data_IF_004503303007
#
_entry.id   IF_004503303007
#
_cell.length_a   1.000
_cell.length_b   1.000
_cell.length_c   1.000
_cell.angle_alpha   90.00
_cell.angle_beta   90.00
_cell.angle_gamma   90.00
#
_symmetry.space_group_name_H-M   'P 1'
#
loop_
_entity.id
_entity.type
_entity.pdbx_description
1 polymer ?
#
# COMPACT_ATOMS: atom_id res chain seq x y z
N UNK A 1 32.41 7.96 -6.21
CA UNK A 1 32.38 6.50 -6.57
C UNK A 1 31.34 6.14 -6.35
N UNK A 2 30.30 5.08 -7.10
CA UNK A 2 28.73 5.00 -6.83
C UNK A 2 28.94 3.64 -5.93
N UNK A 3 28.87 3.65 -4.46
CA UNK A 3 28.10 2.42 -4.24
C UNK A 3 26.87 2.19 -5.28
N UNK A 4 26.90 0.98 -5.88
CA UNK A 4 25.97 0.13 -6.16
C UNK A 4 25.01 -0.40 -4.80
N UNK A 5 24.07 0.42 -4.09
CA UNK A 5 23.47 -0.26 -3.10
C UNK A 5 22.93 -1.75 -3.45
N UNK A 6 23.36 -2.67 -2.56
CA UNK A 6 22.58 -4.13 -2.62
C UNK A 6 21.76 -3.57 -2.82
N UNK A 7 20.55 -4.37 -3.22
CA UNK A 7 19.44 -4.34 -3.15
C UNK A 7 18.67 -4.99 -1.98
N UNK A 8 18.07 -4.27 -1.38
CA UNK A 8 17.89 -5.05 -0.03
C UNK A 8 16.53 -5.78 -0.30
N UNK A 9 16.75 -7.64 0.20
CA UNK A 9 15.43 -8.54 0.39
C UNK A 9 14.67 -7.98 1.16
N UNK A 10 13.11 -7.85 1.16
CA UNK A 10 12.57 -7.91 2.17
C UNK A 10 12.27 -9.94 2.52
N UNK A 11 11.59 -10.13 2.77
CA UNK A 11 11.45 -11.85 3.46
C UNK A 11 10.30 -11.66 3.90
N UNK A 12 9.21 -12.51 3.15
CA UNK A 12 7.66 -12.38 3.08
C UNK A 12 7.53 -13.80 3.70
N UNK A 13 6.83 -14.00 5.03
CA UNK A 13 6.55 -15.51 4.74
C UNK A 13 5.36 -16.10 3.93
N UNK A 14 5.47 -16.74 3.24
CA UNK A 14 4.41 -16.64 2.39
C UNK A 14 3.41 -18.40 2.93
N UNK A 15 4.07 -19.09 3.89
CA UNK A 15 3.44 -20.69 4.63
C UNK A 15 4.02 -21.23 5.50
N UNK A 16 3.61 -22.23 5.92
CA UNK A 16 4.50 -23.38 6.31
C UNK A 16 5.19 -24.36 5.52
N UNK A 17 6.49 -24.85 6.02
CA UNK A 17 7.44 -25.60 5.33
C UNK A 17 6.65 -27.29 4.46
N UNK A 18 6.06 -27.22 4.94
CA UNK A 18 4.70 -28.19 4.53
C UNK A 18 3.47 -27.93 3.60
N UNK A 19 3.09 -26.64 3.15
CA UNK A 19 1.98 -26.09 2.77
C UNK A 19 2.01 -26.90 1.57
N UNK A 20 2.82 -27.13 0.98
CA UNK A 20 3.32 -27.78 -0.99
C UNK A 20 3.70 -28.94 -0.84
N UNK A 21 2.81 -30.06 -1.38
CA UNK A 21 3.43 -30.89 -1.57
C UNK A 21 5.10 -31.62 -3.02
N UNK A 22 5.74 -32.24 -3.34
CA UNK A 22 6.63 -32.36 -4.20
C UNK A 22 5.52 -32.35 -5.64
N UNK A 23 6.44 -32.11 -6.66
CA UNK A 23 5.47 -31.71 -8.19
C UNK A 23 3.96 -30.79 -7.93
N UNK A 24 3.97 -29.80 -6.97
CA UNK A 24 2.31 -29.25 -7.03
C UNK A 24 2.96 -27.70 -7.00
N UNK A 25 2.37 -26.70 -7.44
CA UNK A 25 2.63 -25.27 -7.41
C UNK A 25 0.65 -24.85 -6.86
N UNK A 26 1.50 -23.55 -6.43
CA UNK A 26 0.32 -22.63 -5.74
C UNK A 26 0.25 -20.93 -6.20
N UNK A 27 -0.57 -20.33 -5.78
CA UNK A 27 -0.44 -18.84 -5.98
C UNK A 27 -0.51 -18.40 -4.53
N UNK A 28 0.42 -17.36 -4.64
CA UNK A 28 0.90 -16.46 -3.47
C UNK A 28 1.42 -15.05 -3.47
N UNK A 29 0.52 -14.45 -2.69
CA UNK A 29 0.41 -12.83 -2.52
C UNK A 29 1.95 -12.48 -2.31
N UNK A 30 3.06 -11.27 -1.90
CA UNK A 30 3.95 -10.88 -1.54
C UNK A 30 3.80 -9.72 -1.53
N UNK A 31 3.76 -8.85 -0.65
CA UNK A 31 3.30 -7.35 -0.89
C UNK A 31 2.84 -7.24 -2.21
N UNK A 32 2.87 -6.62 -3.30
CA UNK A 32 2.22 -5.95 -4.82
C UNK A 32 2.65 -7.25 -5.55
N UNK A 33 3.24 -8.44 -5.60
CA UNK A 33 4.04 -9.04 -6.11
C UNK A 33 2.98 -10.49 -6.40
N UNK A 34 1.91 -10.78 -7.10
CA UNK A 34 1.81 -12.48 -7.14
C UNK A 34 2.22 -13.23 -7.90
N UNK A 35 3.26 -13.96 -7.08
CA UNK A 35 3.74 -15.02 -7.13
C UNK A 35 3.72 -16.61 -7.59
N UNK A 36 4.11 -17.08 -8.59
CA UNK A 36 3.71 -18.82 -8.88
C UNK A 36 4.86 -19.70 -7.65
N UNK A 37 4.42 -20.31 -6.51
CA UNK A 37 5.54 -20.91 -5.93
C UNK A 37 5.25 -21.76 -5.68
N UNK A 38 6.07 -22.81 -6.32
CA UNK A 38 6.77 -24.08 -7.05
C UNK A 38 7.26 -25.26 -5.70
N UNK A 39 6.84 -26.51 -5.05
CA UNK A 39 7.81 -27.38 -4.64
C UNK A 39 8.41 -28.39 -5.43
N UNK A 40 9.65 -28.61 -5.71
CA UNK A 40 10.39 -29.28 -6.64
C UNK A 40 10.89 -30.15 -5.72
N UNK A 41 11.89 -31.48 -6.00
CA UNK A 41 12.32 -32.20 -5.55
C UNK A 41 13.88 -32.01 -5.06
N UNK A 42 13.88 -30.48 -5.29
CA UNK A 42 15.03 -30.12 -4.89
C UNK A 42 15.12 -28.61 -4.01
N UNK A 43 13.78 -28.53 -3.83
CA UNK A 43 13.29 -27.32 -2.95
C UNK A 43 12.12 -26.61 -3.53
N UNK A 44 12.24 -25.37 -2.97
CA UNK A 44 10.92 -24.27 -3.23
C UNK A 44 11.90 -23.10 -4.43
N UNK A 45 10.88 -23.24 -5.59
CA UNK A 45 11.25 -22.68 -6.67
C UNK A 45 9.70 -21.10 -6.69
N UNK A 46 10.66 -20.38 -6.91
CA UNK A 46 9.31 -19.30 -7.07
C UNK A 46 9.67 -17.73 -8.35
N UNK A 47 8.55 -18.01 -9.14
CA UNK A 47 8.59 -16.86 -10.52
C UNK A 47 7.02 -16.23 -10.71
N UNK A 48 7.43 -15.12 -11.08
CA UNK A 48 6.32 -14.08 -11.55
C UNK A 48 4.76 -14.71 -11.55
N UNK A 49 3.53 -14.93 -11.60
CA UNK A 49 2.74 -15.22 -11.71
C UNK A 49 2.21 -14.99 -12.77
N UNK A 50 2.44 -13.58 -13.92
CA UNK A 50 1.98 -13.34 -15.02
C UNK A 50 3.22 -13.51 -15.86
N UNK A 51 2.83 -14.98 -16.54
CA UNK A 51 3.45 -15.17 -17.90
C UNK A 51 3.84 -14.05 -18.88
N UNK A 52 5.38 -14.17 -19.06
CA UNK A 52 5.72 -13.16 -20.07
C UNK A 52 5.10 -13.25 -21.08
N UNK A 53 5.05 -14.00 -21.96
CA UNK A 53 4.09 -13.93 -23.54
C UNK A 53 2.77 -13.48 -23.47
N UNK A 54 1.85 -14.13 -22.81
CA UNK A 54 0.34 -13.87 -22.98
C UNK A 54 -0.16 -13.18 -21.13
N UNK A 55 0.50 -13.24 -20.49
CA UNK A 55 0.03 -12.64 -19.18
C UNK A 55 -0.78 -13.57 -18.46
N UNK A 56 -0.70 -14.77 -18.89
CA UNK A 56 -1.60 -15.80 -17.82
C UNK A 56 -0.69 -16.35 -16.63
N UNK A 57 -1.63 -16.96 -15.96
CA UNK A 57 -1.68 -17.38 -14.41
C UNK A 57 -0.35 -18.65 -14.14
N UNK A 58 0.39 -18.42 -14.25
CA UNK A 58 1.78 -19.22 -14.53
C UNK A 58 1.18 -20.49 -12.90
N UNK A 59 0.58 -19.86 -11.63
CA UNK A 59 0.37 -20.23 -10.54
C UNK A 59 -1.32 -21.05 -10.72
N UNK A 60 -1.82 -21.68 -11.62
CA UNK A 60 -2.91 -21.83 -11.92
C UNK A 60 -2.48 -23.21 -13.13
N UNK A 61 -1.37 -22.73 -13.31
CA UNK A 61 -0.70 -24.33 -14.07
C UNK A 61 -0.07 -25.61 -13.62
N UNK A 62 0.76 -26.01 -14.01
CA UNK A 62 1.07 -27.45 -12.97
C UNK A 62 2.71 -27.42 -13.86
N UNK A 63 3.33 -28.42 -12.32
CA UNK A 63 4.80 -29.16 -13.11
C UNK A 63 4.59 -30.36 -13.74
N UNK A 64 5.47 -29.90 -14.96
CA UNK A 64 5.81 -31.47 -15.82
C UNK A 64 7.66 -31.34 -15.82
N UNK A 65 7.93 -32.48 -16.06
CA UNK A 65 9.22 -32.83 -15.59
C UNK A 65 10.17 -31.58 -15.32
N UNK A 66 10.15 -31.09 -14.23
CA UNK A 66 10.51 -30.24 -13.54
C UNK A 66 10.15 -28.72 -13.57
N UNK A 67 9.76 -28.47 -14.88
CA UNK A 67 9.10 -26.94 -15.57
C UNK A 67 7.61 -26.93 -14.84
N UNK A 68 7.63 -25.03 -14.57
CA UNK A 68 5.94 -25.02 -14.79
C UNK A 68 5.66 -24.75 -15.86
N UNK A 69 4.29 -25.54 -16.04
CA UNK A 69 3.65 -25.02 -17.96
C UNK A 69 2.86 -24.17 -17.29
N UNK A 70 2.77 -23.33 -17.93
CA UNK A 70 1.88 -21.93 -18.78
C UNK A 70 0.40 -22.95 -18.94
N UNK A 71 -0.98 -22.51 -17.99
CA UNK A 71 -2.08 -23.20 -18.51
C UNK A 71 -2.91 -22.46 -19.79
N UNK A 72 -2.24 -21.22 -20.07
CA UNK A 72 -2.96 -20.92 -21.16
C UNK A 72 -2.21 -21.43 -22.85
N UNK A 73 -1.19 -21.59 -22.67
CA UNK A 73 -0.15 -22.07 -23.70
C UNK A 73 0.58 -22.76 -23.79
N UNK A 74 0.59 -23.45 -22.95
CA UNK A 74 1.80 -24.59 -22.27
C UNK A 74 3.31 -24.46 -22.70
N UNK A 75 3.67 -22.81 -22.17
CA UNK A 75 4.88 -22.49 -22.61
C UNK A 75 5.16 -22.92 -20.79
N UNK A 76 6.81 -22.96 -20.83
CA UNK A 76 7.62 -23.90 -19.55
C UNK A 76 8.55 -22.86 -19.55
N UNK A 77 8.66 -23.11 -17.96
CA UNK A 77 9.54 -22.22 -17.13
C UNK A 77 10.09 -22.74 -16.14
N UNK A 78 11.70 -22.38 -15.76
CA UNK A 78 12.07 -22.77 -15.18
C UNK A 78 11.73 -22.70 -13.61
N UNK A 79 11.40 -23.05 -12.21
CA UNK A 79 10.52 -23.03 -10.85
C UNK A 79 11.43 -21.85 -10.66
N UNK A 80 13.21 -21.79 -10.76
CA UNK A 80 13.82 -21.24 -9.42
C UNK A 80 14.50 -20.07 -10.62
N UNK A 81 14.60 -19.66 -12.02
CA UNK A 81 15.28 -19.30 -12.48
C UNK A 81 13.98 -18.59 -13.55
N UNK A 82 13.43 -19.18 -13.71
CA UNK A 82 11.94 -18.19 -14.58
C UNK A 82 12.54 -19.16 -16.09
N UNK A 83 14.15 -19.10 -16.72
CA UNK A 83 14.34 -19.30 -17.87
C UNK A 83 13.72 -20.71 -18.61
N UNK A 84 13.09 -20.15 -19.68
CA UNK A 84 12.46 -21.04 -20.39
C UNK A 84 13.77 -22.16 -21.06
N UNK A 85 13.06 -23.48 -21.65
CA UNK A 85 14.13 -24.18 -21.82
C UNK A 85 14.44 -24.04 -23.68
N UNK A 86 16.23 -24.40 -23.67
CA UNK A 86 16.31 -24.00 -25.01
C UNK A 86 16.75 -22.83 -25.33
N UNK A 87 17.09 -22.10 -24.39
CA UNK A 87 17.99 -20.66 -24.26
C UNK A 87 17.06 -19.17 -24.73
N UNK A 88 15.48 -19.92 -24.83
CA UNK A 88 14.95 -18.47 -24.85
C UNK A 88 14.63 -17.19 -23.66
N UNK A 89 16.25 -16.77 -23.49
CA UNK A 89 16.35 -16.15 -22.39
C UNK A 89 15.42 -14.81 -21.92
N UNK A 90 15.21 -13.79 -23.55
CA UNK A 90 14.65 -13.09 -23.79
C UNK A 90 13.08 -12.60 -22.97
N UNK A 91 12.08 -14.15 -22.36
CA UNK A 91 11.08 -14.72 -21.98
C UNK A 91 11.30 -15.01 -20.74
N UNK A 92 12.21 -14.61 -20.25
CA UNK A 92 12.46 -15.33 -18.81
C UNK A 92 11.38 -14.96 -17.63
N UNK A 93 10.27 -15.83 -17.13
CA UNK A 93 9.46 -15.05 -15.91
C UNK A 93 10.80 -14.03 -14.68
N UNK A 94 10.07 -13.57 -14.06
CA UNK A 94 10.97 -12.86 -13.54
C UNK A 94 10.54 -14.02 -11.89
N UNK A 95 12.48 -14.02 -11.61
CA UNK A 95 12.41 -15.50 -10.23
C UNK A 95 12.48 -14.25 -9.03
N UNK A 96 12.51 -15.03 -8.34
CA UNK A 96 12.22 -14.45 -6.85
C UNK A 96 13.03 -15.49 -6.00
N UNK A 97 14.18 -15.22 -4.93
CA UNK A 97 14.78 -16.17 -3.65
C UNK A 97 13.66 -16.61 -2.89
N UNK A 98 14.14 -18.00 -2.48
CA UNK A 98 13.39 -18.52 -1.83
C UNK A 98 13.68 -18.70 -0.48
N UNK A 99 13.78 -19.24 0.72
CA UNK A 99 14.44 -19.15 2.05
C UNK A 99 13.38 -20.37 2.74
N UNK A 100 13.28 -21.82 2.92
CA UNK A 100 13.32 -22.52 3.84
C UNK A 100 13.61 -22.40 4.89
N UNK A 101 12.65 -21.37 6.04
CA UNK A 101 13.45 -21.69 7.59
C UNK A 101 12.50 -21.97 8.49
N UNK A 102 12.78 -22.62 9.63
CA UNK A 102 12.41 -23.35 11.02
C UNK A 102 10.67 -23.33 10.95
N UNK A 103 10.17 -22.32 10.72
CA UNK A 103 9.03 -21.56 10.77
C UNK A 103 7.96 -21.62 9.75
N UNK A 104 8.70 -21.80 8.64
CA UNK A 104 7.99 -21.52 6.98
C UNK A 104 8.46 -21.20 5.52
N UNK A 105 8.11 -21.09 4.83
CA UNK A 105 8.62 -20.75 3.65
C UNK A 105 8.63 -18.77 3.48
N UNK A 106 9.94 -18.61 3.01
CA UNK A 106 10.05 -16.81 3.01
C UNK A 106 10.19 -16.74 1.37
N UNK A 107 9.85 -15.71 0.78
CA UNK A 107 10.28 -15.05 -0.84
C UNK A 107 10.73 -13.61 -0.34
N UNK A 108 11.66 -13.78 -0.74
CA UNK A 108 13.00 -12.34 -1.41
C UNK A 108 11.78 -11.58 -1.89
N UNK A 109 11.25 -11.12 -2.23
CA UNK A 109 11.44 -9.20 -2.68
C UNK A 109 11.74 -8.42 -2.42
N UNK A 110 12.45 -7.88 -3.98
CA UNK A 110 13.02 -6.43 -3.51
C UNK A 110 11.94 -5.14 -2.51
N UNK A 111 12.97 -4.81 -2.01
CA UNK A 111 12.24 -3.84 -0.99
C UNK A 111 12.18 -2.89 -1.66
N UNK A 112 10.74 -2.41 -2.14
CA UNK A 112 10.06 -0.99 -2.57
C UNK A 112 10.73 0.10 -2.60
N UNK A 113 12.14 1.03 -2.55
CA UNK A 113 12.49 2.22 -2.18
C UNK A 113 11.23 3.21 -2.27
N UNK A 114 10.86 3.84 -1.36
CA UNK A 114 9.89 4.45 -1.41
C UNK A 114 10.49 5.66 -2.29
N UNK A 115 10.10 6.42 -2.93
CA UNK A 115 10.02 7.94 -3.51
C UNK A 115 9.42 9.11 -2.89
N UNK A 116 10.04 9.81 -2.38
CA UNK A 116 9.19 10.93 -1.72
C UNK A 116 7.94 11.39 -3.16
N UNK A 117 7.06 11.48 -2.23
CA UNK A 117 5.82 11.96 -2.75
C UNK A 117 5.30 13.33 -2.18
N UNK A 118 4.69 13.86 -2.76
CA UNK A 118 4.17 15.59 -2.09
C UNK A 118 3.53 15.62 -0.82
N UNK A 119 2.72 14.03 -0.63
CA UNK A 119 1.78 13.93 0.42
C UNK A 119 3.39 13.93 1.63
N UNK A 120 4.21 13.09 1.33
CA UNK A 120 5.36 13.06 2.19
C UNK A 120 5.68 14.38 2.46
N UNK A 121 6.45 15.82 1.76
CA UNK A 121 6.29 16.93 1.87
C UNK A 121 5.15 17.50 2.88
N UNK A 122 3.84 17.33 2.55
CA UNK A 122 2.95 18.13 3.27
C UNK A 122 2.58 17.49 4.54
N UNK A 123 3.45 16.44 5.10
CA UNK A 123 3.33 15.84 6.07
C UNK A 123 4.29 15.98 6.97
N UNK A 124 5.88 16.25 5.81
CA UNK A 124 6.74 17.06 7.09
C UNK A 124 6.66 18.98 7.13
N UNK A 125 6.11 19.23 6.51
CA UNK A 125 5.34 20.74 6.90
C UNK A 125 4.58 21.07 8.13
N UNK A 126 3.86 19.91 7.76
CA UNK A 126 2.92 19.80 9.11
C UNK A 126 3.70 19.04 10.63
N UNK A 127 4.74 18.84 10.42
CA UNK A 127 4.95 18.08 11.75
C UNK A 127 5.86 19.54 11.91
N UNK A 128 6.66 20.12 10.95
CA UNK A 128 7.56 21.24 11.75
C UNK A 128 6.46 22.56 11.88
N UNK A 129 5.18 22.45 11.58
CA UNK A 129 4.52 23.51 12.40
C UNK A 129 3.79 23.25 13.67
N UNK A 130 4.57 21.50 13.92
CA UNK A 130 3.77 20.80 15.45
C UNK A 130 2.29 20.32 15.35
N UNK A 131 2.33 19.98 13.80
CA UNK A 131 0.80 19.13 13.87
C UNK A 131 1.45 17.96 13.54
N UNK A 132 1.50 17.49 14.76
CA UNK A 132 2.02 16.48 14.94
C UNK A 132 1.18 14.37 15.53
N UNK A 133 0.03 15.16 15.67
CA UNK A 133 -1.30 14.06 16.16
C UNK A 133 -2.37 14.79 15.11
N UNK A 134 -2.98 13.11 14.20
CA UNK A 134 -4.07 13.33 13.27
C UNK A 134 -4.92 12.34 13.57
N UNK A 135 -6.69 12.44 13.38
CA UNK A 135 -7.67 11.83 13.65
C UNK A 135 -8.16 11.65 12.45
N UNK A 136 -8.47 10.37 12.22
CA UNK A 136 -9.09 10.44 10.62
C UNK A 136 -9.48 8.77 9.94
N UNK A 137 -10.39 9.12 9.25
CA UNK A 137 -10.56 7.51 8.46
C UNK A 137 -9.88 7.90 6.51
N UNK A 138 -9.22 7.05 6.20
CA UNK A 138 -8.72 6.28 5.38
C UNK A 138 -9.41 5.74 4.20
N UNK A 139 -9.74 6.45 3.30
CA UNK A 139 -10.61 5.77 2.13
C UNK A 139 -9.65 6.42 0.35
N UNK A 140 -10.27 6.30 -0.88
CA UNK A 140 -9.75 5.98 -2.14
C UNK A 140 -8.97 7.50 -2.39
N UNK A 141 -9.55 8.55 -1.98
CA UNK A 141 -9.31 9.81 -2.50
C UNK A 141 -8.51 10.77 -1.72
N UNK A 142 -8.08 10.02 -0.90
CA UNK A 142 -6.92 10.35 0.53
C UNK A 142 -6.04 9.20 0.45
N UNK A 143 -5.47 8.11 -0.07
CA UNK A 143 -4.94 7.41 0.25
C UNK A 143 -3.52 7.85 0.37
N UNK A 144 -2.93 8.31 -0.42
CA UNK A 144 -1.86 9.03 -0.50
C UNK A 144 -1.14 10.02 0.56
N UNK A 145 -2.10 10.68 1.38
CA UNK A 145 -2.00 11.01 2.24
C UNK A 145 -1.34 10.51 3.90
N UNK A 146 -2.86 9.62 3.63
CA UNK A 146 -2.80 8.48 4.59
C UNK A 146 -2.09 7.43 4.67
N UNK A 147 -1.24 7.16 3.68
CA UNK A 147 -0.18 6.33 3.51
C UNK A 147 1.11 7.12 3.66
N UNK A 148 1.54 8.25 3.60
CA UNK A 148 2.14 9.33 4.06
C UNK A 148 2.35 9.59 5.91
N UNK A 149 0.86 9.53 6.62
CA UNK A 149 1.01 8.99 7.73
C UNK A 149 1.41 8.00 8.63
N UNK A 150 1.20 7.07 7.36
CA UNK A 150 1.73 5.61 8.51
C UNK A 150 3.23 5.50 7.71
N UNK A 151 3.93 6.14 7.06
CA UNK A 151 5.47 5.68 7.48
C UNK A 151 6.21 6.71 8.66
N UNK A 152 5.18 8.12 8.56
CA UNK A 152 5.69 9.41 9.51
C UNK A 152 5.34 8.75 10.89
N UNK A 153 3.90 8.02 11.23
CA UNK A 153 4.05 7.31 12.29
C UNK A 153 5.35 5.85 12.83
N UNK A 154 5.08 5.30 11.96
CA UNK A 154 6.70 4.09 11.54
C UNK A 154 7.87 4.23 11.73
N UNK A 155 7.82 5.75 11.73
CA UNK A 155 9.25 6.43 11.98
C UNK A 155 9.18 7.31 13.46
N UNK A 156 8.09 7.28 13.85
CA UNK A 156 7.60 7.91 15.00
C UNK A 156 7.76 9.19 15.26
N UNK A 157 7.74 10.34 14.07
CA UNK A 157 7.68 11.47 13.78
C UNK A 157 5.82 12.08 14.37
N UNK A 158 4.44 11.28 13.46
CA UNK A 158 3.30 11.45 13.88
C UNK A 158 2.89 10.51 14.42
N UNK A 159 1.63 10.93 15.22
CA UNK A 159 0.88 10.02 15.59
C UNK A 159 -0.28 10.06 14.76
N UNK A 160 -0.74 8.79 14.48
CA UNK A 160 -2.21 8.53 13.65
C UNK A 160 -3.19 7.85 14.40
N UNK A 161 -4.73 8.03 14.42
CA UNK A 161 -5.61 7.35 15.28
C UNK A 161 -7.03 7.44 14.55
N UNK A 162 -6.73 5.80 13.88
CA UNK A 162 -7.75 5.52 13.37
C UNK A 162 -9.17 5.91 14.45
N UNK A 163 -10.09 6.48 13.56
CA UNK A 163 -11.38 6.74 13.82
C UNK A 163 -12.57 6.10 12.85
N UNK A 164 -13.84 5.77 13.56
CA UNK A 164 -14.63 5.33 12.83
C UNK A 164 -16.04 5.91 12.22
N UNK A 165 -15.84 7.54 12.32
CA UNK A 165 -16.61 8.57 11.46
C UNK A 165 -16.13 9.98 11.75
N UNK A 166 -15.92 10.36 11.05
CA UNK A 166 -15.06 11.80 10.41
C UNK A 166 -15.78 12.84 11.52
N UNK A 167 -17.07 12.80 11.32
CA UNK A 167 -17.22 13.53 12.82
C UNK A 167 -16.75 14.01 14.25
N UNK A 168 -16.47 12.30 14.35
CA UNK A 168 -15.65 12.10 16.05
C UNK A 168 -14.28 12.41 15.76
N UNK A 169 -13.69 12.44 14.21
CA UNK A 169 -12.22 13.18 14.19
C UNK A 169 -12.22 14.48 14.58
N UNK A 170 -13.06 15.08 13.45
CA UNK A 170 -13.23 16.26 14.02
C UNK A 170 -13.22 17.20 15.16
N UNK A 171 -13.97 15.89 15.99
CA UNK A 171 -14.08 16.72 17.55
C UNK A 171 -13.36 16.30 18.22
N UNK A 172 -12.27 15.20 17.84
CA UNK A 172 -11.31 14.38 18.84
C UNK A 172 -10.30 15.35 17.88
N UNK A 173 -10.14 15.79 17.29
CA UNK A 173 -9.20 17.58 16.99
C UNK A 173 -9.11 18.74 17.68
N UNK A 174 -10.35 18.79 18.13
CA UNK A 174 -10.88 20.02 18.29
C UNK A 174 -10.54 19.61 19.93
N UNK A 175 -10.91 18.93 20.86
CA UNK A 175 -10.67 18.47 22.10
C UNK A 175 -9.41 18.37 22.47
N UNK A 176 -8.80 17.62 21.40
CA UNK A 176 -7.09 17.25 21.68
C UNK A 176 -6.57 18.71 21.75
N UNK A 177 -6.79 19.72 20.81
CA UNK A 177 -6.19 20.72 20.76
C UNK A 177 -6.36 22.03 22.14
N UNK A 178 -7.82 21.67 22.82
CA UNK A 178 -8.06 22.44 23.78
C UNK A 178 -7.52 22.06 25.03
N UNK A 179 -7.16 20.70 25.31
CA UNK A 179 -6.48 20.08 26.34
C UNK A 179 -5.01 20.29 26.20
N UNK A 180 -4.27 20.43 24.92
CA UNK A 180 -3.47 20.10 25.19
C UNK A 180 -2.17 21.36 24.93
N UNK A 181 -3.17 22.26 24.15
CA UNK A 181 -2.70 23.85 23.76
C UNK A 181 -1.59 23.59 22.29
N UNK A 182 -1.82 21.90 22.17
CA UNK A 182 -1.19 21.86 20.33
C UNK A 182 -1.95 21.89 19.30
N UNK A 183 -1.97 22.30 18.46
CA UNK A 183 -2.31 22.10 17.30
C UNK A 183 -2.90 20.64 16.51
N UNK A 184 -3.85 19.91 16.32
CA UNK A 184 -4.60 18.83 15.74
C UNK A 184 -4.76 18.91 14.43
N UNK A 185 -4.91 17.92 13.93
CA UNK A 185 -5.41 17.47 12.61
C UNK A 185 -6.40 16.46 12.62
N UNK A 186 -7.72 16.81 11.72
CA UNK A 186 -8.57 15.53 11.18
C UNK A 186 -8.26 15.82 9.74
N UNK A 187 -9.16 14.58 9.55
CA UNK A 187 -8.43 13.61 7.51
C UNK A 187 -9.75 13.08 7.61
N UNK A 188 -10.04 13.04 6.41
CA UNK A 188 -11.21 12.42 5.98
C UNK A 188 -11.20 12.44 4.38
N UNK A 189 -12.07 11.11 3.74
CA UNK A 189 -12.19 11.46 1.97
C UNK A 189 -13.15 12.64 1.43
N UNK A 190 -13.11 12.43 0.06
CA UNK A 190 -13.80 13.58 -0.40
C UNK A 190 -15.11 13.37 -0.54
N UNK A 191 -16.24 14.01 -0.50
CA UNK A 191 -17.82 14.22 -0.35
C UNK A 191 -17.94 14.01 0.69
N UNK A 192 -19.29 12.78 0.85
CA UNK A 192 -19.58 12.33 2.33
C UNK A 192 -18.46 12.76 3.63
N UNK A 193 -17.14 12.36 3.43
CA UNK A 193 -16.54 11.82 4.52
C UNK A 193 -15.69 13.35 4.80
N UNK A 194 -15.62 14.63 3.71
CA UNK A 194 -15.40 15.80 4.43
C UNK A 194 -16.86 16.14 4.93
N UNK A 195 -17.30 16.28 4.41
CA UNK A 195 -19.31 16.76 4.85
C UNK A 195 -19.38 16.79 6.21
N UNK A 196 -18.99 15.11 6.53
CA UNK A 196 -19.09 15.01 8.05
C UNK A 196 -18.28 15.68 9.05
N UNK A 197 -17.10 16.09 8.81
CA UNK A 197 -16.66 17.32 9.34
C UNK A 197 -16.47 18.65 9.96
N UNK A 198 -18.25 18.63 9.05
CA UNK A 198 -18.42 20.20 9.48
C UNK A 198 -18.54 20.26 10.53
N UNK A 199 -19.64 19.60 11.03
CA UNK A 199 -20.02 19.79 12.56
C UNK A 199 -18.85 19.72 13.71
N UNK A 200 -17.79 18.96 13.88
CA UNK A 200 -16.65 19.32 14.44
C UNK A 200 -15.49 20.68 14.09
N UNK A 201 -15.71 21.21 13.13
CA UNK A 201 -15.34 21.81 12.46
C UNK A 201 -15.75 23.59 13.10
N UNK A 202 -16.97 23.05 13.35
CA UNK A 202 -17.84 24.70 13.68
C UNK A 202 -17.90 24.54 14.89
N UNK A 203 -17.47 23.37 16.37
CA UNK A 203 -17.29 23.93 17.14
C UNK A 203 -15.37 23.97 17.20
N UNK A 204 -14.84 23.68 16.43
CA UNK A 204 -12.84 24.23 16.59
C UNK A 204 -13.39 25.74 16.38
N UNK A 205 -13.85 26.28 15.56
CA UNK A 205 -14.10 27.91 14.90
C UNK A 205 -15.03 28.48 16.15
N UNK A 206 -15.98 27.88 16.69
CA UNK A 206 -16.39 28.66 17.58
C UNK A 206 -15.50 29.02 19.06
N UNK A 207 -15.61 28.18 18.70
CA UNK A 207 -13.76 28.27 20.55
C UNK A 207 -12.63 28.35 20.29
N UNK A 208 -12.60 28.93 18.99
CA UNK A 208 -10.91 29.66 17.97
C UNK A 208 -9.96 28.35 18.77
N UNK A 209 -10.08 27.26 18.27
CA UNK A 209 -9.15 25.91 18.40
C UNK A 209 -8.55 25.96 17.19
N UNK A 210 -7.29 25.72 17.02
CA UNK A 210 -6.33 25.19 16.29
C UNK A 210 -6.52 24.15 15.75
N UNK A 211 -7.20 23.52 14.68
CA UNK A 211 -6.99 22.53 14.33
C UNK A 211 -7.11 22.54 12.43
N UNK A 212 -6.26 21.35 11.64
CA UNK A 212 -6.58 21.54 10.52
C UNK A 212 -6.89 20.34 9.88
N UNK A 213 -8.02 20.51 8.99
CA UNK A 213 -8.78 19.96 8.10
C UNK A 213 -8.52 19.10 7.25
N UNK A 214 -8.26 17.93 6.90
CA UNK A 214 -7.70 17.47 5.16
C UNK A 214 -8.30 16.28 5.23
N UNK A 215 -8.91 17.16 3.72
CA UNK A 215 -9.47 16.02 2.76
C UNK A 215 -8.94 15.76 1.49
N UNK A 216 -9.85 14.55 1.03
CA UNK A 216 -9.57 14.29 -0.33
C UNK A 216 -10.47 15.14 -1.04
N UNK A 217 -10.15 14.92 -2.40
CA UNK A 217 -11.02 15.45 -3.52
C UNK A 217 -10.99 14.74 -4.66
N UNK A 218 -11.91 14.95 -5.68
CA UNK A 218 -12.00 14.26 -6.82
C UNK A 218 -10.70 15.01 -7.86
N UNK A 219 -10.45 14.09 -9.06
CA UNK A 219 -9.28 14.80 -9.75
C UNK A 219 -9.92 15.79 -10.48
N UNK A 220 -9.05 17.15 -10.90
CA UNK A 220 -9.11 18.45 -11.03
C UNK A 220 -9.50 18.38 -12.42
N UNK A 221 -9.37 17.41 -13.53
CA UNK A 221 -9.93 17.19 -14.48
C UNK A 221 -11.64 16.78 -14.66
N UNK A 222 -11.96 16.34 -13.47
CA UNK A 222 -13.40 15.84 -13.78
C UNK A 222 -14.43 16.63 -12.52
N UNK A 223 -13.95 17.67 -12.24
CA UNK A 223 -14.31 18.59 -11.14
C UNK A 223 -15.44 19.30 -11.86
N UNK A 224 -16.62 19.63 -11.25
CA UNK A 224 -17.81 20.09 -11.81
C UNK A 224 -18.81 19.78 -12.47
N UNK A 225 -18.48 18.41 -13.11
CA UNK A 225 -19.92 17.70 -13.58
C UNK A 225 -20.63 16.59 -12.53
N UNK A 226 -20.11 16.73 -11.69
CA UNK A 226 -20.83 16.05 -10.82
C UNK A 226 -20.36 14.17 -10.34
N UNK A 227 -18.81 14.42 -10.82
CA UNK A 227 -18.14 13.19 -10.29
C UNK A 227 -18.61 12.16 -9.34
N UNK A 228 -18.30 10.82 -8.98
CA UNK A 228 -18.47 10.18 -7.67
C UNK A 228 -18.00 10.90 -6.76
N UNK A 229 -18.75 11.13 -5.28
CA UNK A 229 -18.47 11.60 -4.22
C UNK A 229 -17.43 13.24 -4.63
N UNK A 230 -18.29 13.90 -5.45
CA UNK A 230 -17.84 14.77 -5.84
C UNK A 230 -18.53 16.30 -4.83
N UNK A 231 -18.09 16.77 -4.00
CA UNK A 231 -18.78 18.29 -3.29
C UNK A 231 -17.97 19.43 -3.87
N UNK A 232 -18.68 20.18 -4.16
CA UNK A 232 -17.72 21.51 -4.08
C UNK A 232 -17.18 22.05 -2.51
N UNK A 233 -16.00 21.53 -2.20
CA UNK A 233 -15.66 21.30 -0.71
C UNK A 233 -15.11 22.85 -0.09
N UNK A 234 -14.60 23.76 -1.47
CA UNK A 234 -14.38 25.05 -0.97
C UNK A 234 -15.13 25.68 -0.27
N UNK A 235 -16.88 25.80 -1.27
CA UNK A 235 -18.24 25.93 -0.51
C UNK A 235 -18.85 25.32 0.72
N UNK A 236 -18.44 24.24 0.55
CA UNK A 236 -19.06 23.54 2.06
C UNK A 236 -17.72 24.07 3.13
N UNK A 237 -16.83 24.46 2.74
CA UNK A 237 -15.76 24.82 4.16
C UNK A 237 -15.95 26.03 4.29
N UNK A 238 -16.48 27.24 3.53
CA UNK A 238 -16.62 28.47 3.67
C UNK A 238 -16.49 28.90 5.40
N UNK A 239 -17.97 28.13 5.66
CA UNK A 239 -18.62 28.79 6.96
C UNK A 239 -17.70 28.32 7.62
N UNK A 240 -16.61 27.79 7.95
CA UNK A 240 -15.71 26.79 8.77
C UNK A 240 -14.43 27.63 8.75
N UNK A 241 -14.11 27.35 7.75
CA UNK A 241 -12.56 28.05 7.76
C UNK A 241 -12.19 29.43 7.97
#
# INVERSE_FOLDING_TARGET
>A
MNQKSLKKLNWVRVGKSDMLEVDRITTVQVDHATICLTRTKDGYGAINNRCPHQGGPLGDGFLQDGFVVCPWHGWEYDPCTGVPPGGYDDDAATAYAVEERENGIYVGVLEAVHQPTLMDQMVDVMIDWGVDTVFGMVGHSNLGLADAFYRAEKEGRLQYFGIRHEGAAAFAASGYAKLTGKPAACFAIAGPGATNLLTGLWDAKVDRVPILALTGQVNTQVLGPGAFQEVPLDKAFEAVA
#
